data_IF_617287927186
#
_entry.id   IF_617287927186
#
_cell.length_a   1.000
_cell.length_b   1.000
_cell.length_c   1.000
_cell.angle_alpha   90.00
_cell.angle_beta   90.00
_cell.angle_gamma   90.00
#
_symmetry.space_group_name_H-M   'P 1'
#
loop_
_entity.id
_entity.type
_entity.pdbx_description
1 polymer ?
#
# COMPACT_ATOMS: atom_id res chain seq x y z
N UNK A 1 78.86 -22.08 -71.98
CA UNK A 1 79.86 -22.75 -71.06
C UNK A 1 78.98 -22.45 -69.64
N UNK A 2 78.11 -23.80 -69.54
CA UNK A 2 78.85 -24.65 -68.67
C UNK A 2 78.80 -24.09 -66.87
N UNK A 3 77.95 -24.40 -66.19
CA UNK A 3 78.01 -25.86 -65.74
C UNK A 3 76.68 -25.70 -64.21
N UNK A 4 75.75 -26.71 -64.09
CA UNK A 4 75.17 -27.41 -62.96
C UNK A 4 75.19 -27.12 -61.71
N UNK A 5 74.74 -26.96 -60.53
CA UNK A 5 74.33 -28.14 -59.94
C UNK A 5 72.58 -28.15 -58.96
N UNK A 6 72.33 -29.43 -58.95
CA UNK A 6 71.46 -29.95 -58.50
C UNK A 6 71.08 -30.46 -56.75
N UNK A 7 70.35 -29.96 -56.66
CA UNK A 7 69.83 -30.12 -54.55
C UNK A 7 68.57 -30.72 -54.80
N UNK A 8 68.98 -32.52 -54.74
CA UNK A 8 67.70 -33.30 -54.24
C UNK A 8 68.30 -33.49 -52.63
N UNK A 9 67.27 -33.48 -51.89
CA UNK A 9 66.90 -34.11 -50.99
C UNK A 9 65.02 -34.24 -50.29
N UNK A 10 64.98 -35.44 -50.31
CA UNK A 10 64.20 -36.63 -49.63
C UNK A 10 62.91 -36.03 -49.14
N UNK A 11 61.54 -36.61 -49.58
CA UNK A 11 60.70 -36.66 -48.81
C UNK A 11 60.70 -37.31 -47.20
N UNK A 12 60.37 -36.40 -46.23
CA UNK A 12 60.33 -37.15 -45.12
C UNK A 12 59.16 -37.89 -44.69
N UNK A 13 59.23 -39.45 -44.47
CA UNK A 13 58.75 -40.81 -43.66
C UNK A 13 58.09 -39.70 -42.79
N UNK A 14 56.83 -40.55 -42.08
CA UNK A 14 56.13 -40.80 -41.03
C UNK A 14 54.60 -40.44 -41.50
N UNK A 15 53.93 -41.47 -40.98
CA UNK A 15 53.62 -42.30 -40.11
C UNK A 15 52.42 -43.76 -41.06
N UNK A 16 53.50 -44.55 -40.96
CA UNK A 16 52.71 -46.48 -41.36
C UNK A 16 52.39 -47.12 -40.01
N UNK A 17 51.73 -47.58 -39.43
CA UNK A 17 51.54 -48.72 -38.60
C UNK A 17 51.85 -49.74 -39.46
N UNK A 18 53.03 -50.44 -38.95
CA UNK A 18 53.25 -51.90 -39.15
C UNK A 18 51.34 -52.68 -38.84
N UNK A 19 51.44 -53.14 -40.01
CA UNK A 19 50.79 -54.23 -40.64
C UNK A 19 48.88 -53.65 -41.08
N UNK A 20 48.95 -52.64 -42.05
CA UNK A 20 48.13 -52.00 -42.86
C UNK A 20 46.54 -51.48 -42.44
N UNK A 21 46.62 -51.68 -41.07
CA UNK A 21 44.98 -51.17 -40.36
C UNK A 21 45.62 -50.00 -39.86
N UNK A 22 44.69 -48.78 -40.64
CA UNK A 22 44.57 -47.08 -40.30
C UNK A 22 45.16 -47.34 -39.17
N UNK A 23 46.07 -46.36 -38.52
CA UNK A 23 45.95 -46.45 -37.06
C UNK A 23 44.77 -45.73 -36.77
N UNK A 24 43.85 -45.72 -35.73
CA UNK A 24 42.70 -45.68 -34.65
C UNK A 24 42.98 -44.07 -35.16
N UNK A 25 42.00 -43.51 -35.84
CA UNK A 25 41.70 -41.93 -35.85
C UNK A 25 41.57 -41.47 -34.49
N UNK A 26 42.32 -40.47 -34.35
CA UNK A 26 42.34 -39.82 -32.86
C UNK A 26 40.90 -39.26 -32.86
N UNK A 27 39.94 -38.99 -31.70
CA UNK A 27 38.92 -38.25 -31.24
C UNK A 27 39.31 -36.97 -31.97
N UNK A 28 38.78 -36.55 -32.83
CA UNK A 28 38.23 -35.20 -33.97
C UNK A 28 37.80 -34.48 -32.90
N UNK A 29 38.00 -33.12 -33.32
CA UNK A 29 37.60 -32.05 -31.83
C UNK A 29 36.98 -30.96 -33.11
N UNK A 30 35.82 -30.14 -32.58
CA UNK A 30 35.48 -29.22 -33.66
C UNK A 30 35.90 -27.91 -32.58
N UNK A 31 36.15 -27.08 -32.82
CA UNK A 31 35.84 -25.53 -31.81
C UNK A 31 34.59 -24.99 -31.86
N UNK A 32 34.04 -24.97 -30.82
CA UNK A 32 32.39 -24.04 -30.67
C UNK A 32 32.93 -22.62 -30.55
N UNK A 33 32.54 -21.35 -31.95
CA UNK A 33 32.74 -20.14 -31.82
C UNK A 33 31.35 -19.71 -31.37
N UNK A 34 30.48 -19.97 -31.71
CA UNK A 34 28.94 -19.32 -31.00
C UNK A 34 27.63 -20.05 -30.66
N UNK A 35 27.23 -19.86 -29.34
CA UNK A 35 26.16 -20.70 -29.75
C UNK A 35 24.91 -19.46 -29.31
N UNK A 36 23.73 -19.83 -30.13
CA UNK A 36 22.69 -18.65 -29.88
C UNK A 36 21.14 -19.70 -29.52
N UNK A 37 20.74 -19.37 -28.60
CA UNK A 37 19.45 -19.92 -28.62
C UNK A 37 18.60 -19.38 -29.65
N UNK A 38 17.21 -20.07 -29.54
CA UNK A 38 16.34 -20.24 -30.39
C UNK A 38 15.16 -20.33 -29.36
N UNK A 39 13.97 -19.50 -29.43
CA UNK A 39 13.27 -19.35 -28.43
C UNK A 39 12.12 -18.72 -29.23
N UNK A 40 11.26 -19.81 -28.45
CA UNK A 40 9.75 -19.54 -28.58
C UNK A 40 8.79 -19.14 -27.31
N UNK A 41 7.63 -18.41 -27.80
CA UNK A 41 6.58 -17.86 -26.93
C UNK A 41 5.63 -18.54 -26.72
N UNK A 42 5.26 -19.02 -25.74
CA UNK A 42 4.93 -20.14 -25.00
C UNK A 42 4.16 -19.05 -23.60
N UNK A 43 2.41 -19.30 -23.42
CA UNK A 43 1.84 -18.71 -22.48
C UNK A 43 1.89 -19.84 -21.19
N UNK A 44 2.42 -18.84 -20.21
CA UNK A 44 3.17 -19.20 -18.77
C UNK A 44 2.28 -19.32 -18.33
N UNK A 45 1.95 -20.36 -17.19
CA UNK A 45 0.67 -20.25 -16.37
C UNK A 45 1.53 -20.70 -14.66
N UNK A 46 0.56 -20.07 -14.06
CA UNK A 46 1.23 -20.32 -12.48
C UNK A 46 -0.12 -20.85 -11.45
N UNK A 47 -0.06 -21.77 -10.90
CA UNK A 47 -0.82 -21.59 -9.57
C UNK A 47 -1.16 -20.94 -8.46
N UNK A 48 -2.19 -20.52 -8.26
CA UNK A 48 -2.82 -20.06 -7.10
C UNK A 48 -2.56 -20.78 -6.13
N UNK A 49 -1.66 -20.12 -4.55
CA UNK A 49 -1.58 -20.77 -3.71
C UNK A 49 -2.33 -20.03 -2.61
N UNK A 50 -2.77 -18.54 -2.55
CA UNK A 50 -3.12 -17.85 -1.64
C UNK A 50 -3.93 -15.97 -2.30
N UNK A 51 -4.59 -15.80 -2.21
CA UNK A 51 -5.61 -14.89 -2.64
C UNK A 51 -5.97 -13.93 -1.73
N UNK A 52 -5.36 -12.89 -1.04
CA UNK A 52 -5.71 -11.71 0.20
C UNK A 52 -6.68 -10.79 -0.47
N UNK A 53 -7.78 -10.50 -0.15
CA UNK A 53 -8.36 -9.27 -0.41
C UNK A 53 -7.81 -7.91 0.04
N UNK A 54 -7.87 -6.93 -0.51
CA UNK A 54 -7.05 -5.39 0.28
C UNK A 54 -8.56 -4.87 -0.17
N UNK A 55 -8.70 -4.18 1.26
CA UNK A 55 -9.92 -3.46 1.46
C UNK A 55 -9.56 -2.18 1.36
N UNK A 56 -10.24 -1.34 0.96
CA UNK A 56 -10.48 0.30 1.66
C UNK A 56 -11.79 0.52 2.17
N UNK A 57 -11.33 1.34 3.13
CA UNK A 57 -12.43 1.77 4.21
C UNK A 57 -12.88 3.45 3.94
N UNK A 58 -13.87 3.85 3.39
CA UNK A 58 -14.59 5.40 3.58
C UNK A 58 -15.52 5.43 4.83
N UNK A 59 -14.91 6.43 5.40
CA UNK A 59 -15.41 7.11 6.52
C UNK A 59 -16.38 8.54 5.99
N UNK A 60 -17.69 8.31 6.34
CA UNK A 60 -18.61 9.44 5.95
C UNK A 60 -18.88 10.11 6.89
N UNK A 61 -19.37 11.65 7.37
CA UNK A 61 -19.50 11.74 8.56
C UNK A 61 -21.01 13.53 8.50
N UNK A 62 -21.53 12.57 8.65
CA UNK A 62 -23.06 13.87 8.45
C UNK A 62 -23.55 14.05 9.47
N UNK A 63 -23.63 15.85 9.49
CA UNK A 63 -24.34 16.31 10.81
C UNK A 63 -26.04 16.40 10.59
N UNK A 64 -26.14 15.46 12.02
CA UNK A 64 -27.64 15.27 12.04
C UNK A 64 -28.40 16.47 13.59
N UNK A 65 -29.00 17.15 13.68
CA UNK A 65 -29.90 17.68 14.45
C UNK A 65 -30.77 17.09 15.68
N UNK A 66 -30.11 16.56 16.76
CA UNK A 66 -30.45 15.96 17.32
C UNK A 66 -31.54 17.20 18.87
N UNK A 67 -32.22 17.23 18.70
CA UNK A 67 -33.46 17.94 19.61
C UNK A 67 -33.99 17.39 21.11
N UNK A 68 -33.95 17.86 22.03
CA UNK A 68 -34.76 17.32 22.88
C UNK A 68 -35.20 18.26 23.66
N UNK A 69 -36.46 17.95 24.21
CA UNK A 69 -37.26 19.07 25.15
C UNK A 69 -36.83 19.06 26.41
N UNK A 70 -36.13 20.13 27.19
CA UNK A 70 -35.81 20.12 28.47
C UNK A 70 -36.71 21.35 29.45
N UNK A 71 -36.79 20.73 30.76
CA UNK A 71 -37.68 21.74 31.62
C UNK A 71 -36.31 22.87 31.87
N UNK A 72 -36.61 23.69 31.72
CA UNK A 72 -36.20 24.98 32.45
C UNK A 72 -36.93 25.52 33.34
N UNK A 73 -36.42 26.49 34.31
CA UNK A 73 -36.97 27.22 35.06
C UNK A 73 -36.73 28.55 34.77
N UNK A 74 -37.79 29.33 34.07
CA UNK A 74 -38.30 30.77 33.87
C UNK A 74 -38.80 31.02 35.67
N UNK A 75 -38.39 32.34 35.69
CA UNK A 75 -38.83 33.73 36.84
C UNK A 75 -39.52 34.40 35.56
N UNK A 76 -41.05 34.15 35.49
CA UNK A 76 -41.83 35.47 35.31
C UNK A 76 -41.30 36.21 35.80
N UNK A 77 -41.31 37.81 35.37
CA UNK A 77 -41.68 39.59 36.15
C UNK A 77 -42.42 39.39 36.11
N UNK A 78 -42.57 40.04 37.29
CA UNK A 78 -44.08 40.16 38.85
C UNK A 78 -44.69 41.28 37.69
N UNK A 79 -46.01 41.17 37.28
CA UNK A 79 -46.85 42.23 36.71
C UNK A 79 -47.53 43.30 38.09
N UNK A 80 -46.78 44.08 38.20
CA UNK A 80 -47.23 45.24 39.46
C UNK A 80 -48.71 45.17 39.42
N UNK A 81 -49.50 44.03 40.24
CA UNK A 81 -50.46 44.51 40.52
C UNK A 81 -50.62 45.72 41.61
N UNK A 82 -51.35 46.94 41.93
CA UNK A 82 -51.37 47.59 42.71
C UNK A 82 -50.21 48.48 43.28
N UNK A 83 -49.75 49.04 42.35
CA UNK A 83 -49.45 50.46 43.07
C UNK A 83 -50.45 51.09 43.65
N UNK A 84 -51.03 50.90 44.61
CA UNK A 84 -52.00 51.58 45.66
C UNK A 84 -51.85 51.90 46.83
N UNK A 85 -51.34 52.18 47.13
CA UNK A 85 -50.59 52.78 48.71
C UNK A 85 -49.36 52.86 49.36
N UNK A 86 -48.46 53.76 48.93
CA UNK A 86 -47.02 54.34 49.90
C UNK A 86 -47.72 56.18 49.34
N UNK A 87 -48.41 56.61 50.42
CA UNK A 87 -48.32 58.50 50.01
C UNK A 87 -48.06 58.39 51.67
N UNK A 88 -47.19 59.36 51.79
CA UNK A 88 -46.57 60.01 52.69
C UNK A 88 -45.78 60.08 53.65
N UNK A 89 -44.31 60.58 53.71
CA UNK A 89 -44.17 61.60 53.42
C UNK A 89 -42.52 61.93 54.28
N UNK A 90 -42.48 63.25 53.68
CA UNK A 90 -42.03 64.13 53.63
C UNK A 90 -41.90 65.81 53.21
N UNK A 91 -42.79 66.84 53.46
CA UNK A 91 -42.68 68.26 53.15
C UNK A 91 -42.20 68.54 54.26
N UNK A 92 -41.43 69.88 54.05
CA UNK A 92 -41.61 71.14 54.92
C UNK A 92 -40.35 70.96 55.11
N UNK A 93 -39.15 72.51 55.47
CA UNK A 93 -39.25 72.79 54.10
C UNK A 93 -38.34 74.23 54.51
N UNK A 94 -38.08 75.02 53.97
CA UNK A 94 -36.94 76.60 54.17
C UNK A 94 -35.97 76.50 52.56
N UNK A 95 -36.71 77.33 52.16
CA UNK A 95 -36.66 79.06 52.03
C UNK A 95 -35.79 80.00 51.70
N UNK A 96 -35.72 80.18 50.30
CA UNK A 96 -34.89 81.75 49.83
C UNK A 96 -32.97 81.36 49.78
N UNK A 97 -32.53 81.43 48.95
CA UNK A 97 -31.32 81.33 48.34
C UNK A 97 -31.50 81.74 46.79
N UNK A 98 -31.62 83.62 47.07
CA UNK A 98 -31.96 84.33 45.93
C UNK A 98 -31.00 84.07 44.75
N UNK A 99 -31.60 84.07 43.66
CA UNK A 99 -31.54 84.39 42.01
C UNK A 99 -30.66 85.49 42.52
N UNK A 100 -29.34 85.83 41.76
CA UNK A 100 -28.87 86.93 40.65
C UNK A 100 -27.22 86.68 40.89
N UNK A 101 -26.29 86.91 39.84
CA UNK A 101 -25.35 86.96 39.45
C UNK A 101 -24.03 86.41 39.04
N UNK A 102 -24.05 85.87 37.76
CA UNK A 102 -22.20 86.32 37.30
C UNK A 102 -21.15 86.54 37.89
N UNK A 103 -20.59 85.83 37.97
CA UNK A 103 -19.21 86.28 38.82
C UNK A 103 -18.85 85.10 39.61
N UNK A 104 -17.31 85.32 39.98
CA UNK A 104 -16.44 84.79 40.55
C UNK A 104 -16.41 85.40 42.05
N UNK A 105 -17.11 84.52 43.16
CA UNK A 105 -16.46 85.16 44.63
C UNK A 105 -17.44 84.79 45.58
N UNK A 106 -17.48 83.88 46.12
CA UNK A 106 -17.21 84.08 48.02
C UNK A 106 -18.69 82.31 47.91
N UNK A 107 -19.09 81.31 48.49
CA UNK A 107 -19.02 81.03 49.89
C UNK A 107 -19.49 81.83 50.81
N UNK A 108 -20.75 81.44 51.16
CA UNK A 108 -21.08 81.83 52.79
C UNK A 108 -22.44 80.49 53.09
N UNK A 109 -22.12 80.01 54.22
CA UNK A 109 -22.66 79.59 55.19
C UNK A 109 -23.67 78.28 54.72
N UNK A 110 -24.25 76.92 55.37
CA UNK A 110 -24.95 76.64 56.59
C UNK A 110 -24.42 75.03 56.81
N UNK A 111 -23.71 74.72 57.29
CA UNK A 111 -23.78 74.45 59.21
C UNK A 111 -24.32 73.48 59.76
N UNK A 112 -23.67 72.08 59.78
CA UNK A 112 -23.98 71.41 60.23
C UNK A 112 -25.22 70.56 60.84
N UNK A 113 -25.44 69.55 61.25
CA UNK A 113 -26.41 68.76 62.04
C UNK A 113 -26.69 67.21 61.89
N UNK A 114 -25.44 66.21 62.01
CA UNK A 114 -25.59 65.18 62.51
C UNK A 114 -25.45 64.70 63.40
N UNK A 115 -26.72 64.46 64.33
CA UNK A 115 -27.12 63.86 65.45
C UNK A 115 -28.26 63.18 65.85
N UNK A 116 -28.14 61.72 66.12
CA UNK A 116 -29.31 60.93 67.07
C UNK A 116 -29.97 60.55 66.38
N UNK A 117 -30.04 59.27 66.77
CA UNK A 117 -31.48 58.07 67.50
C UNK A 117 -32.51 57.58 66.31
N UNK A 118 -32.47 56.26 67.01
CA UNK A 118 -33.49 55.42 66.07
C UNK A 118 -33.52 54.22 65.67
N UNK A 119 -33.50 53.09 66.76
CA UNK A 119 -33.15 51.75 66.58
C UNK A 119 -34.46 51.36 67.04
N UNK A 120 -35.47 51.13 65.15
CA UNK A 120 -36.92 50.82 64.94
C UNK A 120 -36.71 50.24 63.73
N UNK A 121 -37.02 49.30 63.16
CA UNK A 121 -37.22 47.98 63.57
C UNK A 121 -38.02 46.93 62.33
N UNK A 122 -37.71 46.01 62.44
CA UNK A 122 -37.93 44.58 62.15
C UNK A 122 -38.35 44.48 60.47
N UNK A 123 -37.59 43.57 59.72
CA UNK A 123 -38.33 42.31 58.96
C UNK A 123 -39.34 43.38 57.88
N UNK A 124 -38.53 43.78 57.31
CA UNK A 124 -39.70 44.12 55.51
C UNK A 124 -38.92 43.28 54.97
N UNK A 125 -39.73 41.69 54.23
CA UNK A 125 -38.74 41.39 53.09
C UNK A 125 -37.35 41.33 53.26
N UNK A 126 -36.99 40.33 53.30
CA UNK A 126 -36.02 38.99 52.99
C UNK A 126 -36.84 37.94 52.12
N UNK A 127 -38.08 37.86 51.73
CA UNK A 127 -38.57 37.21 50.69
C UNK A 127 -40.02 37.56 49.85
N UNK A 128 -39.17 38.68 49.39
CA UNK A 128 -39.71 38.95 47.71
C UNK A 128 -38.93 38.10 46.88
N UNK A 129 -39.05 36.83 46.44
CA UNK A 129 -38.51 35.98 45.46
C UNK A 129 -39.49 36.04 44.90
N UNK A 130 -39.62 37.68 44.28
CA UNK A 130 -40.87 37.81 42.64
C UNK A 130 -40.32 36.72 41.52
N UNK A 131 -41.43 36.33 41.34
CA UNK A 131 -41.55 34.99 40.77
C UNK A 131 -41.98 34.09 40.40
N UNK A 132 -43.21 33.60 40.22
CA UNK A 132 -43.38 32.12 39.65
C UNK A 132 -42.46 31.62 39.29
N UNK A 133 -41.77 30.62 39.49
CA UNK A 133 -41.19 29.65 38.64
C UNK A 133 -41.71 28.68 38.25
N UNK A 134 -42.13 28.95 36.99
CA UNK A 134 -42.39 28.24 36.11
C UNK A 134 -41.76 27.29 35.44
N UNK A 135 -42.26 25.59 35.30
CA UNK A 135 -41.45 25.29 34.55
C UNK A 135 -42.08 24.95 32.49
N UNK A 136 -40.90 25.78 32.20
CA UNK A 136 -40.81 25.99 30.66
C UNK A 136 -40.32 24.98 29.99
N UNK A 137 -41.18 24.24 29.32
CA UNK A 137 -40.15 23.12 28.29
C UNK A 137 -39.71 24.08 27.38
N UNK A 138 -38.58 23.62 27.34
CA UNK A 138 -37.42 24.32 25.85
C UNK A 138 -36.68 23.13 25.16
N UNK A 139 -36.89 23.38 23.45
CA UNK A 139 -36.42 23.06 22.66
C UNK A 139 -35.42 23.09 22.51
N UNK A 140 -34.30 22.06 23.26
CA UNK A 140 -32.88 22.71 23.28
C UNK A 140 -32.42 21.31 21.80
N UNK A 141 -31.77 21.68 20.32
CA UNK A 141 -31.29 20.95 19.04
C UNK A 141 -30.29 21.56 19.65
N UNK A 142 -28.68 20.13 18.93
CA UNK A 142 -27.43 20.35 19.17
C UNK A 142 -27.02 19.48 17.61
N UNK A 143 -26.01 19.99 17.00
CA UNK A 143 -25.78 19.42 16.06
C UNK A 143 -25.01 17.98 16.47
N UNK A 144 -25.05 16.72 16.22
CA UNK A 144 -24.22 15.44 16.48
C UNK A 144 -23.74 14.90 15.05
N UNK A 145 -22.54 14.83 14.91
CA UNK A 145 -21.97 13.55 14.00
C UNK A 145 -22.58 12.61 13.52
N UNK A 146 -23.20 12.27 12.56
CA UNK A 146 -22.91 10.44 12.43
C UNK A 146 -22.24 10.05 11.11
N UNK A 147 -20.91 9.28 12.06
CA UNK A 147 -20.41 8.44 11.41
C UNK A 147 -20.78 7.67 10.44
N UNK A 148 -20.82 7.12 9.62
CA UNK A 148 -20.85 6.01 8.32
C UNK A 148 -19.19 5.19 8.13
N UNK A 149 -19.20 4.31 8.13
CA UNK A 149 -17.85 3.57 7.46
C UNK A 149 -18.41 2.67 6.47
N UNK A 150 -17.87 2.87 5.30
CA UNK A 150 -18.65 1.48 4.39
C UNK A 150 -16.88 0.84 3.57
N UNK A 151 -16.72 -0.46 3.65
CA UNK A 151 -15.71 -0.69 3.17
C UNK A 151 -16.21 -2.04 1.38
N UNK A 152 -14.64 -1.53 0.66
CA UNK A 152 -14.83 -2.67 -0.23
C UNK A 152 -13.88 -2.95 -0.34
N UNK A 153 -13.93 -4.20 -1.79
CA UNK A 153 -12.45 -4.84 -2.07
C UNK A 153 -12.34 -4.11 -3.16
N UNK A 154 -10.66 -3.80 -3.42
CA UNK A 154 -10.47 -2.89 -4.13
C UNK A 154 -8.82 -3.92 -4.93
N UNK A 155 -8.75 -4.62 -4.71
CA UNK A 155 -7.74 -5.67 -5.27
C UNK A 155 -7.49 -6.85 -4.59
N UNK A 156 -6.47 -7.49 -5.10
CA UNK A 156 -6.09 -9.08 -4.50
C UNK A 156 -4.48 -8.86 -4.17
N UNK A 157 -4.14 -9.31 -3.57
CA UNK A 157 -3.01 -9.94 -3.54
C UNK A 157 -2.30 -11.45 -3.33
N UNK A 158 -2.30 -12.04 -4.68
CA UNK A 158 -1.86 -13.11 -5.04
C UNK A 158 -0.12 -13.58 -4.22
N UNK A 159 -0.39 -14.80 -4.08
CA UNK A 159 0.53 -15.82 -4.01
C UNK A 159 0.52 -16.81 -5.01
N UNK A 160 1.60 -17.11 -5.59
CA UNK A 160 1.73 -18.21 -6.85
C UNK A 160 2.41 -19.15 -6.91
N UNK A 161 2.47 -20.68 -7.12
CA UNK A 161 3.46 -21.52 -7.67
C UNK A 161 3.93 -21.49 -9.24
N UNK A 162 5.09 -21.61 -9.80
CA UNK A 162 5.32 -21.65 -11.07
C UNK A 162 5.36 -23.54 -10.69
N UNK A 163 6.10 -23.26 -12.46
CA UNK A 163 5.81 -25.09 -12.54
C UNK A 163 7.32 -25.72 -12.31
N UNK A 164 7.97 -25.02 -11.93
CA UNK A 164 9.36 -25.04 -11.48
C UNK A 164 9.39 -25.31 -10.37
N UNK A 165 8.07 -25.01 -9.49
CA UNK A 165 8.12 -24.89 -7.62
C UNK A 165 8.66 -23.94 -7.14
N UNK A 166 9.07 -22.86 -7.77
CA UNK A 166 9.16 -21.41 -7.29
C UNK A 166 8.10 -20.68 -6.93
N UNK A 167 7.93 -19.40 -5.93
CA UNK A 167 6.94 -18.85 -5.65
C UNK A 167 6.66 -17.65 -5.89
N UNK A 168 5.90 -16.57 -6.56
CA UNK A 168 5.88 -14.99 -6.52
C UNK A 168 4.69 -14.91 -5.97
N UNK A 169 4.48 -13.24 -6.06
CA UNK A 169 3.35 -12.66 -5.68
C UNK A 169 3.57 -11.90 -7.09
N UNK A 170 1.75 -11.33 -7.29
CA UNK A 170 1.35 -10.04 -7.87
C UNK A 170 0.02 -9.58 -7.11
N UNK A 171 0.29 -8.38 -7.95
CA UNK A 171 -1.38 -7.57 -7.54
C UNK A 171 -1.90 -8.05 -8.61
N UNK A 172 -3.23 -8.07 -8.50
CA UNK A 172 -4.81 -8.23 -9.13
C UNK A 172 -5.75 -7.53 -8.82
N UNK A 173 -6.17 -6.95 -9.85
CA UNK A 173 -7.62 -5.90 -9.66
C UNK A 173 -8.83 -6.82 -9.95
N UNK A 174 -9.17 -8.27 -9.52
CA UNK A 174 -10.35 -8.97 -9.74
C UNK A 174 -9.71 -10.38 -8.82
N UNK A 175 -10.69 -10.87 -8.31
CA UNK A 175 -10.38 -12.05 -7.42
C UNK A 175 -9.94 -13.39 -8.53
N UNK A 176 -8.97 -13.70 -7.96
CA UNK A 176 -7.97 -15.31 -9.19
C UNK A 176 -8.56 -16.35 -9.10
N UNK A 177 -8.80 -16.92 -10.09
CA UNK A 177 -9.05 -18.58 -9.84
C UNK A 177 -8.03 -19.51 -9.41
N UNK A 178 -8.12 -20.65 -9.45
CA UNK A 178 -7.06 -21.54 -9.32
C UNK A 178 -5.25 -21.57 -10.12
N UNK A 179 -5.97 -20.93 -11.14
CA UNK A 179 -4.59 -20.57 -12.05
C UNK A 179 -4.91 -19.11 -12.90
N UNK A 180 -3.21 -18.44 -12.55
CA UNK A 180 -3.41 -17.47 -13.68
C UNK A 180 -2.49 -17.34 -14.50
N UNK A 181 -2.38 -16.30 -15.61
CA UNK A 181 -1.57 -16.30 -16.58
C UNK A 181 -0.67 -15.58 -16.28
N UNK A 182 0.71 -15.49 -16.26
CA UNK A 182 1.78 -14.86 -16.29
C UNK A 182 2.54 -13.81 -17.44
N UNK A 183 1.26 -14.68 -18.74
CA UNK A 183 1.79 -13.54 -19.72
C UNK A 183 2.34 -14.90 -20.69
N UNK A 184 3.22 -14.27 -22.09
CA UNK A 184 3.96 -15.30 -22.57
C UNK A 184 5.44 -15.23 -22.23
N UNK A 185 6.22 -16.44 -22.10
CA UNK A 185 7.23 -16.71 -21.45
C UNK A 185 8.06 -16.62 -22.98
N UNK A 186 9.46 -16.68 -23.10
CA UNK A 186 10.30 -17.11 -24.19
C UNK A 186 10.94 -18.12 -23.70
N UNK A 187 10.79 -19.75 -24.15
CA UNK A 187 11.46 -21.13 -23.64
C UNK A 187 12.24 -21.26 -25.07
N UNK A 188 13.18 -21.58 -24.22
CA UNK A 188 14.74 -22.18 -25.08
C UNK A 188 14.24 -23.45 -25.78
N UNK A 189 14.26 -23.35 -27.02
CA UNK A 189 13.93 -24.71 -27.61
C UNK A 189 14.77 -25.37 -28.68
N UNK A 190 15.68 -24.62 -28.99
CA UNK A 190 16.89 -25.00 -29.52
C UNK A 190 18.55 -23.86 -29.41
N UNK A 191 19.65 -24.80 -30.43
CA UNK A 191 20.47 -24.07 -30.54
C UNK A 191 21.09 -23.72 -31.40
N UNK A 192 21.22 -23.03 -32.11
CA UNK A 192 22.25 -22.58 -33.54
C UNK A 192 23.85 -22.34 -33.05
N UNK A 193 24.59 -23.50 -33.29
CA UNK A 193 25.46 -23.40 -32.61
C UNK A 193 26.84 -23.42 -33.80
N UNK A 194 27.26 -22.49 -34.26
CA UNK A 194 28.22 -22.23 -34.80
C UNK A 194 29.72 -22.57 -34.52
N UNK A 195 30.32 -24.00 -35.12
CA UNK A 195 31.86 -24.23 -34.88
C UNK A 195 33.06 -24.25 -36.31
N UNK A 196 33.89 -24.38 -35.59
CA UNK A 196 34.97 -24.22 -37.00
C UNK A 196 35.83 -25.33 -36.67
N UNK A 197 36.02 -26.17 -37.67
CA UNK A 197 36.86 -27.29 -37.85
C UNK A 197 37.71 -27.29 -39.43
N UNK A 198 38.68 -27.85 -39.33
CA UNK A 198 39.12 -27.69 -40.48
C UNK A 198 39.74 -26.64 -41.37
N UNK A 199 39.66 -25.17 -40.59
CA UNK A 199 39.09 -24.10 -40.65
C UNK A 199 38.18 -22.88 -41.43
N UNK A 200 37.00 -24.07 -41.31
CA UNK A 200 35.94 -23.65 -41.82
C UNK A 200 34.81 -23.42 -40.67
N UNK A 201 34.08 -22.37 -40.80
CA UNK A 201 33.22 -22.59 -39.90
C UNK A 201 31.94 -23.00 -40.23
N UNK A 202 30.81 -23.54 -39.77
CA UNK A 202 29.46 -24.11 -39.96
C UNK A 202 28.55 -24.13 -38.73
N UNK A 203 27.69 -24.18 -38.87
CA UNK A 203 26.46 -24.06 -38.21
C UNK A 203 25.11 -24.95 -38.45
N UNK A 204 25.54 -25.47 -37.06
CA UNK A 204 24.28 -27.17 -36.44
C UNK A 204 23.28 -26.31 -35.24
N UNK A 205 22.06 -27.05 -35.55
CA UNK A 205 21.02 -26.67 -34.81
C UNK A 205 20.83 -28.11 -33.76
N UNK A 206 21.60 -27.52 -32.55
CA UNK A 206 21.34 -28.61 -31.11
C UNK A 206 20.47 -28.49 -30.75
N UNK A 207 19.46 -29.55 -29.77
CA UNK A 207 18.48 -29.38 -28.87
C UNK A 207 18.85 -29.24 -27.38
N UNK A 208 19.91 -29.57 -27.24
CA UNK A 208 20.77 -29.00 -25.81
C UNK A 208 22.01 -28.25 -25.85
N UNK A 209 21.84 -27.24 -25.22
CA UNK A 209 23.68 -26.43 -24.96
C UNK A 209 24.26 -27.32 -25.31
N UNK A 210 25.32 -27.11 -25.92
CA UNK A 210 26.91 -27.46 -25.95
C UNK A 210 27.13 -27.54 -24.52
N UNK A 211 27.45 -28.84 -24.25
CA UNK A 211 28.41 -29.48 -22.96
C UNK A 211 30.01 -28.65 -22.46
N UNK A 212 30.10 -27.97 -23.70
CA UNK A 212 31.97 -27.88 -23.66
C UNK A 212 32.09 -27.01 -25.14
N UNK A 213 33.27 -25.85 -24.79
CA UNK A 213 33.08 -25.25 -26.06
C UNK A 213 34.17 -25.91 -27.08
N UNK A 214 34.10 -27.51 -27.12
CA UNK A 214 34.82 -28.29 -28.38
C UNK A 214 33.49 -29.58 -28.61
N UNK A 215 33.47 -30.05 -29.80
CA UNK A 215 32.50 -30.72 -29.82
C UNK A 215 32.86 -32.01 -30.32
N UNK A 216 33.00 -33.57 -30.58
CA UNK A 216 33.43 -34.52 -30.87
C UNK A 216 33.04 -34.52 -32.53
N UNK A 217 34.05 -34.84 -33.90
CA UNK A 217 33.63 -35.12 -34.79
C UNK A 217 34.08 -36.90 -35.28
N UNK A 218 33.18 -37.42 -35.47
CA UNK A 218 33.25 -39.03 -35.69
C UNK A 218 33.43 -39.26 -37.42
N UNK A 219 34.39 -39.87 -38.16
CA UNK A 219 34.00 -39.61 -39.62
C UNK A 219 33.62 -38.38 -40.43
N UNK A 220 34.12 -37.22 -39.58
CA UNK A 220 33.79 -36.37 -40.11
C UNK A 220 32.82 -35.19 -40.24
N UNK A 221 31.55 -36.33 -39.31
CA UNK A 221 30.68 -35.83 -38.71
C UNK A 221 30.68 -34.96 -37.23
N UNK A 222 29.93 -33.98 -37.27
CA UNK A 222 29.51 -33.36 -35.92
C UNK A 222 28.62 -34.50 -34.97
N UNK A 223 29.16 -35.05 -33.77
CA UNK A 223 28.70 -35.75 -32.87
C UNK A 223 27.63 -34.14 -32.14
N UNK A 224 26.23 -34.67 -32.12
CA UNK A 224 24.81 -33.60 -31.41
C UNK A 224 24.50 -34.11 -30.43
N UNK A 225 24.22 -35.36 -30.51
CA UNK A 225 23.55 -35.85 -29.13
C UNK A 225 24.97 -36.10 -28.47
N UNK A 226 24.58 -35.67 -26.62
CA UNK A 226 24.84 -36.07 -25.54
C UNK A 226 24.28 -37.30 -25.28
N UNK A 227 25.14 -38.22 -25.20
CA UNK A 227 24.78 -39.18 -24.36
C UNK A 227 23.93 -39.17 -23.31
N UNK A 228 22.71 -38.69 -22.93
CA UNK A 228 22.24 -38.76 -21.66
C UNK A 228 22.31 -39.64 -20.87
N UNK A 229 23.70 -39.91 -19.91
CA UNK A 229 23.12 -40.98 -18.90
C UNK A 229 22.01 -40.36 -18.40
N UNK A 230 20.53 -40.63 -18.78
CA UNK A 230 19.17 -40.67 -18.21
C UNK A 230 19.98 -41.83 -17.21
N UNK A 231 19.58 -40.73 -15.67
CA UNK A 231 19.63 -41.96 -14.12
C UNK A 231 18.53 -42.68 -14.29
N UNK A 232 18.12 -43.61 -14.35
CA UNK A 232 17.71 -44.73 -13.93
C UNK A 232 17.10 -44.49 -12.37
N UNK A 233 16.50 -43.83 -12.28
CA UNK A 233 15.67 -43.56 -11.02
C UNK A 233 14.75 -44.62 -11.20
N UNK A 234 14.89 -45.85 -11.10
CA UNK A 234 13.98 -46.99 -11.11
C UNK A 234 13.42 -46.61 -9.73
N UNK A 235 11.87 -46.08 -9.65
CA UNK A 235 11.00 -45.86 -8.92
C UNK A 235 10.05 -47.46 -8.53
N UNK A 236 10.59 -47.80 -7.48
CA UNK A 236 10.35 -49.31 -7.00
C UNK A 236 8.73 -49.21 -6.47
N UNK A 237 7.58 -49.90 -7.01
CA UNK A 237 6.44 -49.46 -7.33
C UNK A 237 6.30 -50.94 -5.98
N UNK A 238 5.99 -50.44 -4.62
CA UNK A 238 5.44 -51.15 -3.70
C UNK A 238 4.61 -51.65 -3.66
N UNK A 239 4.28 -53.06 -4.38
CA UNK A 239 2.60 -53.38 -4.19
C UNK A 239 2.87 -54.39 -2.93
N UNK A 240 2.25 -54.41 -2.49
CA UNK A 240 1.89 -55.04 -1.22
C UNK A 240 1.43 -54.17 0.16
N UNK A 241 0.15 -54.81 1.09
CA UNK A 241 -0.65 -56.01 0.62
C UNK A 241 -1.77 -55.57 1.34
N UNK A 242 -3.01 -56.46 0.60
CA UNK A 242 -4.35 -56.07 1.75
C UNK A 242 -4.06 -57.24 2.49
N UNK A 243 -4.55 -56.91 3.47
CA UNK A 243 -5.31 -57.91 4.61
C UNK A 243 -5.84 -57.12 6.55
N UNK A 244 -6.88 -57.35 6.30
CA UNK A 244 -8.02 -57.16 7.21
C UNK A 244 -8.43 -55.60 7.80
#
# INVERSE_FOLDING_TARGET
MATAAFMNNRPSSGDFVANGEPAPRGLEYADVVKVAPITEREPQYAQVVNSAAIRETTTSSSPREVCRDVVVQERLPERDGNVGGTVAGAVIGGLLGNQVGGGNGRKLATVAGAVGGGMVGNRVDRNHVGGRVVDRTERQCHTENANSQSSRVVGYDVTYRNADGTTGTMRMDSKPGERISLGDADNVVAYDVTYRYDGFEKTVRMNDKPASDRLPVVDGQLVTQTASTAGDRGVRVDAGSTRQ
#
